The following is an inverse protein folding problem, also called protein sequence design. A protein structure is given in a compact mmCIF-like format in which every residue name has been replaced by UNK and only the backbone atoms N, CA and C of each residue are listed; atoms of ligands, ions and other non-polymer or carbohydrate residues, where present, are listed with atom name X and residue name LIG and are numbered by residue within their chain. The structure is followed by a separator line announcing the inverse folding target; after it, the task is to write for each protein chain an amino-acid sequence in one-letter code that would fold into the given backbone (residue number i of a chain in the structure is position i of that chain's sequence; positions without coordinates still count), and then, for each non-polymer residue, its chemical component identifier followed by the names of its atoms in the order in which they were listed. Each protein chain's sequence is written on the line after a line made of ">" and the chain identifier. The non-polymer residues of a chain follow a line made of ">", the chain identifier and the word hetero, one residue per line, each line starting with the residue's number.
data_IF_656547204743
#
_entry.id   IF_656547204743
#
_cell.length_a   1.000
_cell.length_b   1.000
_cell.length_c   1.000
_cell.angle_alpha   90.00
_cell.angle_beta   90.00
_cell.angle_gamma   90.00
#
_symmetry.space_group_name_H-M   'P 1'
#
loop_
_entity.id
_entity.type
_entity.pdbx_description
1 polymer ?
#
# COMPACT_ATOMS: atom_id res chain seq x y z
N UNK A 1 -31.44 -0.80 6.55
CA UNK A 1 -31.19 -0.79 4.98
C UNK A 1 -30.66 0.88 4.41
N UNK A 2 -30.98 1.47 4.72
CA UNK A 2 -30.50 3.15 4.99
C UNK A 2 -29.14 3.18 4.92
N UNK A 3 -28.49 3.40 5.73
CA UNK A 3 -27.15 2.96 6.21
C UNK A 3 -26.23 2.10 5.07
N UNK A 4 -26.37 1.35 4.96
CA UNK A 4 -25.91 0.60 3.54
C UNK A 4 -25.90 1.22 2.37
N UNK A 5 -26.95 1.99 2.08
CA UNK A 5 -27.26 2.55 0.35
C UNK A 5 -26.47 4.01 0.92
N UNK A 6 -26.63 5.05 2.01
CA UNK A 6 -25.43 5.83 2.12
C UNK A 6 -24.54 5.78 2.10
N UNK A 7 -23.80 4.31 2.78
CA UNK A 7 -22.27 4.54 2.19
C UNK A 7 -21.87 4.00 0.95
N UNK A 8 -22.66 3.21 0.67
CA UNK A 8 -22.66 2.75 -1.28
C UNK A 8 -22.59 4.20 -1.57
N UNK A 9 -23.31 4.86 -1.58
CA UNK A 9 -23.31 6.29 -2.33
C UNK A 9 -22.19 7.24 -1.90
N UNK A 10 -21.47 6.83 -0.82
CA UNK A 10 -20.43 7.78 -0.72
C UNK A 10 -19.09 6.78 -0.98
N UNK A 11 -18.89 5.53 -1.16
CA UNK A 11 -17.87 5.04 -1.57
C UNK A 11 -17.75 5.16 -2.87
N UNK A 12 -19.11 5.47 -3.52
CA UNK A 12 -19.04 5.77 -5.18
C UNK A 12 -18.50 7.37 -5.45
N UNK A 13 -19.31 7.94 -4.45
CA UNK A 13 -19.00 9.28 -4.97
C UNK A 13 -18.10 10.25 -4.39
N UNK A 14 -17.51 9.65 -3.38
CA UNK A 14 -15.50 10.28 -3.09
C UNK A 14 -14.73 9.00 -2.90
N UNK A 15 -13.74 9.82 -3.78
CA UNK A 15 -13.11 9.04 -4.20
C UNK A 15 -11.37 9.00 -3.13
N UNK A 16 -11.75 9.99 -2.03
CA UNK A 16 -10.76 9.91 -1.06
C UNK A 16 -10.98 8.76 -0.47
N UNK A 17 -12.63 8.82 -0.27
CA UNK A 17 -13.24 7.61 0.67
C UNK A 17 -12.93 6.86 0.05
N UNK A 18 -13.10 6.14 -0.90
CA UNK A 18 -12.72 4.75 -1.72
C UNK A 18 -11.57 4.53 -1.82
N UNK A 19 -10.20 4.90 -2.03
CA UNK A 19 -9.69 5.61 -2.02
C UNK A 19 -8.50 4.90 -0.39
N UNK A 20 -9.27 5.36 0.19
CA UNK A 20 -8.59 5.35 1.93
C UNK A 20 -9.18 3.72 2.28
N UNK A 21 -10.31 3.55 1.85
CA UNK A 21 -10.59 2.32 2.37
C UNK A 21 -10.29 0.97 1.49
N UNK A 22 -9.38 1.15 -0.12
CA UNK A 22 -9.33 0.55 -0.57
C UNK A 22 -7.45 -0.06 -0.19
N UNK A 23 -6.85 1.16 0.78
CA UNK A 23 -5.72 0.93 1.21
C UNK A 23 -5.59 0.38 2.36
N UNK A 24 -6.88 0.89 3.10
CA UNK A 24 -6.81 0.20 4.74
C UNK A 24 -7.34 -1.98 4.64
N UNK A 25 -8.02 -1.63 3.99
CA UNK A 25 -8.39 -3.30 3.46
C UNK A 25 -7.45 -3.87 3.18
N UNK A 26 -6.80 -3.19 1.80
CA UNK A 26 -5.84 -3.84 1.36
C UNK A 26 -4.64 -4.25 2.28
N UNK A 27 -4.05 -2.90 2.85
CA UNK A 27 -2.75 -3.73 3.53
C UNK A 27 -2.91 -4.28 4.74
N UNK A 28 -3.98 -4.44 5.40
CA UNK A 28 -4.99 -4.80 6.32
C UNK A 28 -5.02 -6.66 6.12
N UNK A 29 -5.60 -6.59 4.77
CA UNK A 29 -5.67 -8.24 4.68
C UNK A 29 -4.18 -8.72 4.21
N UNK A 30 -3.45 -8.13 3.12
CA UNK A 30 -2.52 -7.88 2.60
C UNK A 30 -1.04 -8.67 3.54
N UNK A 31 -1.10 -7.75 4.60
CA UNK A 31 -0.29 -8.56 5.43
C UNK A 31 -0.78 -9.11 6.53
N UNK A 32 -1.81 -9.98 6.41
CA UNK A 32 -2.23 -11.08 7.43
C UNK A 32 -2.12 -12.02 6.60
N UNK A 33 -3.14 -11.69 5.57
CA UNK A 33 -1.99 -12.86 4.04
C UNK A 33 -0.61 -13.17 3.99
N UNK A 34 -0.14 -12.49 4.19
CA UNK A 34 1.51 -12.45 4.25
C UNK A 34 1.79 -13.27 5.25
N UNK A 35 1.49 -13.30 6.58
CA UNK A 35 1.62 -13.86 7.79
C UNK A 35 1.28 -15.36 7.88
N UNK A 36 -0.02 -15.32 7.26
CA UNK A 36 -0.80 -16.72 7.07
C UNK A 36 -0.21 -17.72 6.61
N UNK A 37 -0.39 -17.18 5.46
CA UNK A 37 0.28 -18.47 4.11
C UNK A 37 1.37 -17.82 3.54
N UNK A 38 2.25 -16.80 3.48
CA UNK A 38 3.30 -16.44 2.75
C UNK A 38 4.75 -17.07 3.56
N UNK A 39 4.79 -16.26 4.72
CA UNK A 39 5.46 -16.95 6.47
C UNK A 39 5.63 -18.56 6.34
N UNK A 40 4.79 -19.27 6.37
CA UNK A 40 4.28 -20.33 6.58
C UNK A 40 4.86 -21.29 5.60
N UNK A 41 4.02 -21.18 3.96
CA UNK A 41 5.10 -22.01 2.66
C UNK A 41 6.46 -21.42 2.31
N UNK A 42 6.81 -20.73 2.82
CA UNK A 42 8.24 -19.80 2.44
C UNK A 42 9.24 -20.91 3.40
N UNK A 43 9.53 -21.14 4.57
CA UNK A 43 9.64 -21.59 5.73
C UNK A 43 9.95 -23.11 4.81
N UNK A 44 8.17 -23.59 4.58
CA UNK A 44 8.59 -25.11 3.94
C UNK A 44 9.08 -25.65 2.93
N UNK A 45 8.97 -23.83 2.19
CA UNK A 45 10.30 -24.29 0.96
C UNK A 45 11.42 -24.07 1.20
N UNK A 46 12.05 -24.23 2.46
CA UNK A 46 13.03 -23.79 2.73
C UNK A 46 14.14 -22.88 3.27
N UNK A 47 13.84 -21.83 2.73
CA UNK A 47 14.58 -20.67 3.53
C UNK A 47 13.50 -19.41 4.19
N UNK A 48 14.26 -18.89 5.19
CA UNK A 48 13.37 -17.41 5.45
C UNK A 48 13.73 -16.23 4.24
N UNK A 49 14.39 -15.90 3.66
CA UNK A 49 14.19 -14.99 2.72
C UNK A 49 12.83 -15.28 1.73
N UNK A 50 12.63 -16.74 1.31
CA UNK A 50 11.38 -16.92 0.64
C UNK A 50 10.13 -16.89 1.33
N UNK A 51 10.26 -17.19 2.50
CA UNK A 51 9.20 -16.34 3.19
C UNK A 51 8.95 -15.39 3.21
N UNK A 52 9.58 -14.23 3.00
CA UNK A 52 9.79 -13.04 3.58
C UNK A 52 9.07 -12.49 2.27
N UNK A 53 9.99 -12.76 0.86
CA UNK A 53 9.13 -12.64 -0.53
C UNK A 53 8.20 -12.93 -0.79
N UNK A 54 7.59 -13.89 -0.55
CA UNK A 54 6.51 -14.75 -0.68
C UNK A 54 5.35 -13.64 -0.09
N UNK A 55 5.83 -13.48 1.28
CA UNK A 55 4.98 -12.58 2.17
C UNK A 55 4.50 -11.29 1.55
N UNK A 56 5.51 -10.69 0.88
CA UNK A 56 5.57 -9.09 0.03
C UNK A 56 5.31 -9.43 -1.15
N UNK A 57 4.91 -10.19 -1.99
CA UNK A 57 4.14 -10.74 -2.97
C UNK A 57 2.70 -10.99 -2.99
N UNK A 58 2.43 -11.50 -1.93
CA UNK A 58 0.53 -11.49 -1.52
C UNK A 58 0.74 -10.07 -0.72
N UNK A 59 1.18 -9.54 -0.17
CA UNK A 59 1.03 -8.21 0.58
C UNK A 59 0.74 -7.56 -0.64
N UNK A 60 1.73 -7.44 -1.46
CA UNK A 60 1.69 -6.48 -2.75
C UNK A 60 0.85 -6.65 -3.84
N UNK A 61 0.25 -8.08 -4.24
CA UNK A 61 -1.31 -8.06 -5.08
C UNK A 61 -2.25 -8.05 -4.51
N UNK A 62 -2.34 -8.09 -2.80
CA UNK A 62 -3.57 -7.81 -2.34
C UNK A 62 -4.12 -5.90 -2.56
N UNK A 63 -2.96 -5.54 -1.90
CA UNK A 63 -3.21 -4.09 -1.96
C UNK A 63 -3.35 -3.45 -3.15
N UNK A 64 -2.44 -4.28 -4.47
CA UNK A 64 -2.18 -3.82 -5.93
C UNK A 64 -4.17 -3.91 -6.70
N UNK A 65 -4.37 -5.12 -5.81
CA UNK A 65 -6.21 -4.92 -6.40
C UNK A 65 -6.98 -4.39 -5.75
N UNK A 66 -6.69 -3.84 -4.50
CA UNK A 66 -8.03 -3.11 -3.96
C UNK A 66 -7.43 -1.47 -4.21
N UNK A 67 -6.27 -1.26 -4.57
CA UNK A 67 -6.10 -0.39 -4.81
C UNK A 67 -6.53 0.19 -6.80
N UNK A 68 -6.42 -1.07 -7.66
CA UNK A 68 -6.84 -1.42 -9.31
C UNK A 68 -8.52 -0.73 -8.80
N UNK A 69 -9.06 -1.54 -8.13
CA UNK A 69 -10.42 -1.20 -7.81
C UNK A 69 -10.93 0.32 -8.02
N UNK A 70 -9.83 0.78 -6.89
CA UNK A 70 -10.20 2.38 -6.58
C UNK A 70 -9.88 3.15 -7.98
N UNK A 71 -8.79 2.51 -8.89
CA UNK A 71 -8.16 3.68 -9.92
C UNK A 71 -8.55 2.95 -11.30
N UNK A 72 -9.79 1.95 -11.15
CA UNK A 72 -9.72 1.13 -12.37
C UNK A 72 -10.03 1.96 -14.03
N UNK A 73 -10.34 3.05 -13.44
CA UNK A 73 -10.80 4.38 -14.87
C UNK A 73 -9.37 4.88 -15.30
N UNK A 74 -8.17 4.91 -14.72
CA UNK A 74 -7.08 5.57 -15.12
C UNK A 74 -6.00 4.62 -15.47
N UNK A 75 -6.09 3.31 -14.08
CA UNK A 75 -5.11 1.90 -14.03
C UNK A 75 -5.07 1.41 -15.08
N UNK A 76 -3.98 0.55 -15.63
CA UNK A 76 -4.23 -0.21 -16.44
C UNK A 76 -4.21 -1.78 -15.70
N UNK A 77 -5.33 -3.05 -16.01
CA UNK A 77 -5.31 -4.29 -15.19
C UNK A 77 -4.00 -4.45 -15.00
N UNK A 78 -2.69 -4.22 -15.32
CA UNK A 78 -1.75 -4.68 -14.80
C UNK A 78 -1.25 -4.17 -13.75
N UNK A 79 -1.80 -3.25 -12.92
CA UNK A 79 -1.29 -2.68 -11.72
C UNK A 79 -1.21 -3.54 -10.54
N UNK A 80 -2.31 -4.59 -10.34
CA UNK A 80 -2.01 -5.24 -9.09
C UNK A 80 -0.47 -6.72 -9.49
N UNK A 81 -0.20 -6.91 -10.57
CA UNK A 81 0.95 -7.55 -10.85
C UNK A 81 2.14 -6.30 -10.68
N UNK A 82 2.26 -5.56 -11.03
CA UNK A 82 3.32 -4.56 -10.91
C UNK A 82 3.70 -3.93 -9.05
N UNK A 83 2.21 -4.05 -8.43
CA UNK A 83 2.25 -3.97 -7.04
C UNK A 83 2.78 -5.37 -6.39
N UNK A 84 2.72 -6.35 -6.85
CA UNK A 84 3.38 -7.58 -6.47
C UNK A 84 4.48 -7.39 -7.19
N UNK A 85 5.11 -7.13 -7.85
CA UNK A 85 6.94 -6.98 -7.88
C UNK A 85 7.16 -5.71 -6.89
N UNK A 86 6.43 -4.65 -7.09
CA UNK A 86 7.12 -3.90 -5.90
C UNK A 86 7.10 -4.74 -4.23
N UNK A 87 5.77 -5.25 -4.03
CA UNK A 87 5.66 -5.76 -3.08
C UNK A 87 6.70 -7.15 -2.87
N UNK A 88 7.27 -7.68 -3.33
CA UNK A 88 8.45 -8.67 -3.73
C UNK A 88 10.08 -7.84 -3.24
N UNK A 89 9.95 -6.90 -4.30
CA UNK A 89 11.16 -5.82 -3.99
C UNK A 89 11.36 -5.20 -2.03
N UNK A 90 10.11 -4.33 -2.18
CA UNK A 90 10.23 -3.83 -1.41
C UNK A 90 10.46 -4.82 0.11
N UNK A 91 10.10 -5.79 0.36
CA UNK A 91 10.22 -6.80 1.41
C UNK A 91 11.87 -6.69 1.67
N UNK A 92 12.78 -6.27 0.57
CA UNK A 92 14.23 -6.26 1.09
C UNK A 92 14.53 -4.91 1.85
N UNK A 93 13.87 -4.03 1.76
CA UNK A 93 13.94 -2.67 2.80
C UNK A 93 13.63 -3.32 4.62
N UNK A 94 11.90 -4.65 3.99
CA UNK A 94 11.91 -4.72 5.37
C UNK A 94 12.94 -6.01 6.45
N UNK A 95 13.65 -6.82 5.16
CA UNK A 95 15.12 -7.33 6.14
C UNK A 95 16.06 -6.82 6.42
N UNK A 96 15.86 -4.99 6.78
CA UNK A 96 16.91 -3.81 7.53
C UNK A 96 15.98 -4.13 8.49
N UNK A 97 15.99 -5.15 9.29
CA UNK A 97 15.75 -5.11 10.99
C UNK A 97 16.77 -4.47 11.59
N UNK A 98 17.79 -4.00 10.83
CA UNK A 98 19.09 -3.56 11.19
C UNK A 98 18.70 -1.97 11.83
N UNK A 99 17.55 -1.31 10.95
CA UNK A 99 16.99 -0.07 11.70
C UNK A 99 16.40 -0.15 12.13
N UNK A 100 15.22 -1.16 13.31
CA UNK A 100 15.07 -0.90 14.31
C UNK A 100 15.91 -1.23 15.37
N UNK A 101 17.04 -1.77 15.26
CA UNK A 101 17.98 -1.95 16.17
C UNK A 101 19.16 -1.01 16.22
N UNK A 102 19.15 0.29 15.30
CA UNK A 102 20.56 1.16 15.40
C UNK A 102 19.84 2.55 15.99
N UNK A 103 18.12 2.47 15.17
CA UNK A 103 17.47 3.50 15.58
C UNK A 103 16.69 3.49 16.49
N UNK A 104 16.12 2.66 17.11
CA UNK A 104 15.20 2.36 17.76
C UNK A 104 13.83 1.73 16.93
N UNK A 105 12.71 1.07 18.47
CA UNK A 105 11.47 0.36 17.06
C UNK A 105 10.84 1.74 16.56
N UNK A 106 10.52 2.60 17.11
CA UNK A 106 9.57 3.45 15.99
C UNK A 106 9.85 4.03 14.72
N UNK A 107 11.03 5.00 15.16
CA UNK A 107 12.07 5.11 14.08
C UNK A 107 12.29 3.90 12.72
N UNK A 108 13.08 2.85 13.52
CA UNK A 108 13.24 1.83 12.56
C UNK A 108 11.98 1.38 11.49
N UNK A 109 11.01 1.26 12.64
CA UNK A 109 9.41 0.98 11.68
C UNK A 109 9.26 2.03 10.78
N UNK A 110 8.96 3.31 11.44
CA UNK A 110 9.06 4.29 10.26
C UNK A 110 10.12 3.94 8.98
N UNK A 111 11.46 4.04 9.03
CA UNK A 111 11.79 3.72 7.86
C UNK A 111 11.87 2.62 7.33
N UNK A 112 11.45 1.66 7.43
CA UNK A 112 11.46 0.15 7.00
C UNK A 112 10.08 0.60 6.16
N UNK A 113 8.66 1.25 6.68
CA UNK A 113 7.58 1.84 6.01
C UNK A 113 7.85 2.64 4.98
N UNK A 114 8.56 3.65 4.88
CA UNK A 114 8.95 4.63 4.02
C UNK A 114 9.90 3.79 2.85
N UNK A 115 10.77 2.72 3.05
CA UNK A 115 11.23 2.51 2.05
C UNK A 115 10.66 1.49 1.46
N UNK A 116 9.37 -0.13 1.72
CA UNK A 116 8.75 -0.49 1.47
C UNK A 116 7.52 -0.03 0.42
N UNK A 117 6.99 1.26 1.15
CA UNK A 117 6.42 2.17 -0.07
C UNK A 117 6.84 2.87 -0.95
N UNK A 118 8.04 3.34 -1.15
CA UNK A 118 9.13 3.97 -1.72
C UNK A 118 9.14 2.74 -3.18
N UNK A 119 9.79 1.58 -2.55
CA UNK A 119 9.92 0.52 -3.92
C UNK A 119 8.38 0.74 -4.62
N UNK A 120 7.67 0.17 -3.51
CA UNK A 120 6.02 -0.40 -4.27
C UNK A 120 5.73 0.65 -5.13
N UNK A 121 6.07 2.01 -4.77
CA UNK A 121 5.50 3.19 -5.53
C UNK A 121 6.27 3.17 -7.01
N UNK A 122 7.42 2.81 -6.79
CA UNK A 122 8.45 2.82 -8.25
C UNK A 122 8.32 1.71 -9.09
N UNK A 123 8.07 0.77 -8.42
CA UNK A 123 7.53 -0.50 -9.83
C UNK A 123 6.08 0.08 -10.30
N UNK A 124 4.97 0.33 -9.11
CA UNK A 124 3.98 1.35 -10.09
C UNK A 124 3.85 2.13 -11.20
N UNK A 125 5.04 2.92 -10.69
CA UNK A 125 5.49 4.04 -11.47
C UNK A 125 6.10 3.21 -12.97
N UNK A 126 6.70 2.07 -12.98
CA UNK A 126 7.15 1.22 -14.53
C UNK A 126 5.60 0.52 -15.42
N UNK A 127 4.54 1.04 -14.67
CA UNK A 127 3.65 0.20 -15.16
C UNK A 127 3.21 0.91 -16.72
N UNK A 128 3.53 0.21 -17.54
CA UNK A 128 3.42 0.69 -19.27
C UNK A 128 1.81 1.19 -19.52
N UNK A 129 2.02 2.31 -19.60
CA UNK A 129 1.00 3.36 -20.20
C UNK A 129 -0.04 2.94 -21.56
N UNK A 130 -1.11 2.31 -21.44
CA UNK A 130 -2.09 1.35 -22.27
C UNK A 130 -3.29 2.30 -22.35
N UNK A 131 -3.18 3.51 -21.23
CA UNK A 131 -4.09 4.65 -21.45
C UNK A 131 -3.46 5.85 -21.64
N UNK A 132 -3.46 6.93 -22.10
CA UNK A 132 -2.73 8.38 -21.91
C UNK A 132 -3.07 8.96 -20.48
N UNK A 133 -3.83 8.92 -20.04
CA UNK A 133 -3.81 8.63 -18.63
C UNK A 133 -2.77 8.72 -17.36
N UNK A 134 -1.88 7.37 -17.98
CA UNK A 134 -1.35 6.55 -16.95
C UNK A 134 0.13 7.79 -17.13
N UNK A 135 0.41 8.07 -18.22
CA UNK A 135 1.74 8.81 -18.76
C UNK A 135 2.05 10.02 -17.63
N UNK A 136 0.51 10.03 -16.95
CA UNK A 136 0.69 11.05 -16.04
C UNK A 136 1.09 10.75 -14.56
N UNK A 137 1.27 9.59 -13.71
CA UNK A 137 1.91 9.25 -13.12
C UNK A 137 3.32 9.15 -13.44
N UNK A 138 4.26 8.82 -14.82
CA UNK A 138 5.63 8.99 -15.06
C UNK A 138 5.90 10.63 -14.91
N UNK A 139 4.88 11.51 -15.40
CA UNK A 139 5.14 13.13 -15.40
C UNK A 139 5.52 13.59 -13.96
N UNK A 140 4.38 12.90 -12.67
CA UNK A 140 4.81 12.83 -11.47
C UNK A 140 4.80 12.00 -10.83
N UNK A 141 6.02 11.42 -10.84
CA UNK A 141 6.60 10.09 -10.32
C UNK A 141 7.22 10.03 -9.13
N UNK A 142 8.27 11.78 -9.18
CA UNK A 142 8.95 11.91 -7.96
C UNK A 142 7.98 12.59 -6.83
N UNK A 143 6.52 12.79 -7.39
CA UNK A 143 5.83 13.43 -6.07
C UNK A 143 4.80 11.91 -5.41
N UNK A 144 4.58 11.19 -6.36
CA UNK A 144 4.30 9.45 -6.31
C UNK A 144 5.41 8.96 -5.42
N UNK A 145 6.15 8.80 -5.37
CA UNK A 145 7.18 7.98 -4.66
C UNK A 145 7.23 9.43 -3.27
N UNK A 146 7.45 10.24 -3.03
CA UNK A 146 7.94 11.12 -1.85
C UNK A 146 6.54 11.17 -1.32
N UNK A 147 5.55 10.78 -1.58
CA UNK A 147 4.11 10.78 -0.60
C UNK A 147 4.34 9.65 -0.49
N UNK A 148 4.19 8.69 -0.98
CA UNK A 148 3.79 7.10 -1.00
C UNK A 148 5.36 6.73 0.22
N UNK A 149 6.64 7.45 0.11
CA UNK A 149 7.66 7.21 1.75
C UNK A 149 6.72 7.95 2.76
N UNK A 150 6.42 8.93 2.42
CA UNK A 150 6.14 9.24 3.56
C UNK A 150 4.86 8.95 4.10
N UNK A 151 3.90 8.51 3.81
CA UNK A 151 2.38 7.77 3.96
C UNK A 151 3.06 6.77 4.37
N UNK A 152 3.89 5.89 3.85
CA UNK A 152 4.55 4.32 4.23
C UNK A 152 5.27 4.46 5.40
N UNK A 153 5.99 5.64 6.13
CA UNK A 153 6.73 6.29 7.38
C UNK A 153 5.44 6.50 8.43
N UNK A 154 4.52 6.90 7.98
CA UNK A 154 3.62 7.21 9.08
C UNK A 154 2.61 6.58 9.51
N UNK A 155 2.58 5.24 8.14
CA UNK A 155 1.87 3.97 8.41
C UNK A 155 2.93 3.22 9.30
N UNK A 156 3.96 3.11 8.96
CA UNK A 156 5.09 2.34 9.98
C UNK A 156 5.25 2.50 11.53
N UNK A 157 5.21 3.88 11.75
CA UNK A 157 5.19 4.52 12.60
C UNK A 157 3.85 4.28 13.37
N UNK A 158 2.56 4.19 13.36
CA UNK A 158 1.54 4.61 13.54
C UNK A 158 0.89 3.14 14.00
N UNK A 159 1.63 2.36 13.60
CA UNK A 159 1.20 0.73 13.51
C UNK A 159 2.16 0.11 14.11
N UNK A 160 3.10 0.74 15.38
CA UNK A 160 3.95 0.08 16.51
C UNK A 160 3.19 0.44 17.31
N UNK A 161 2.23 1.38 17.54
CA UNK A 161 0.97 1.49 18.80
C UNK A 161 -0.60 0.43 18.43
N UNK A 162 -0.48 0.12 17.75
CA UNK A 162 -1.43 -1.00 17.52
C UNK A 162 -0.58 -2.51 17.51
N UNK A 163 0.61 -2.37 17.72
CA UNK A 163 1.92 -3.85 17.09
C UNK A 163 1.35 -4.78 18.99
N UNK A 164 0.67 -3.75 19.86
CA UNK A 164 -0.03 -4.54 21.17
C UNK A 164 -0.86 -5.94 20.71
N UNK A 165 -0.56 -6.66 21.43
CA UNK A 165 -0.66 -8.51 21.10
C UNK A 165 -2.52 -8.41 21.16
N UNK A 166 -2.99 -7.51 20.98
CA UNK A 166 -4.61 -7.59 21.34
C UNK A 166 -5.60 -7.19 20.31
N UNK A 167 -4.91 -5.79 19.61
CA UNK A 167 -5.93 -5.32 18.31
C UNK A 167 -5.07 -5.40 16.44
N UNK A 168 -6.53 -6.17 16.09
CA UNK A 168 -5.89 -6.75 14.82
C UNK A 168 -5.60 -5.55 14.37
N UNK A 169 -4.55 -5.85 13.07
CA UNK A 169 -3.75 -5.21 12.51
C UNK A 169 -4.52 -3.95 11.94
N UNK A 170 -6.25 -4.43 11.25
CA UNK A 170 -7.30 -3.57 11.14
C UNK A 170 -7.48 -2.22 11.31
N UNK A 171 -7.33 -2.72 12.81
CA UNK A 171 -7.74 -1.07 13.94
C UNK A 171 -6.56 -0.40 13.83
N UNK A 172 -4.79 -0.55 13.32
CA UNK A 172 -4.31 0.16 13.46
C UNK A 172 -4.55 1.44 12.75
N UNK A 173 -3.72 2.90 13.55
CA UNK A 173 -4.25 3.40 12.20
C UNK A 173 -3.43 3.95 10.88
N UNK A 174 -2.49 3.28 11.26
CA UNK A 174 -1.65 2.94 10.06
C UNK A 174 -2.25 3.20 8.57
N UNK A 175 -2.78 1.79 8.14
CA UNK A 175 -3.44 1.77 6.68
C UNK A 175 -4.78 3.05 6.58
N UNK A 176 -5.19 3.69 7.11
CA UNK A 176 -6.11 4.71 6.93
C UNK A 176 -5.04 5.62 6.62
N UNK A 177 -4.29 6.16 7.63
CA UNK A 177 -3.55 7.17 7.25
C UNK A 177 -2.57 7.36 6.01
N UNK A 178 -1.93 6.02 5.60
CA UNK A 178 -1.48 5.77 4.00
C UNK A 178 -2.33 6.26 3.29
N UNK A 179 -3.95 6.17 3.38
CA UNK A 179 -4.78 6.18 1.97
C UNK A 179 -4.90 7.45 2.24
N UNK A 180 -5.22 7.88 3.48
CA UNK A 180 -5.57 9.38 3.53
C UNK A 180 -4.45 10.12 2.83
N UNK A 181 -3.26 10.15 2.90
CA UNK A 181 -2.10 11.26 2.12
C UNK A 181 -2.00 11.45 0.97
N UNK A 182 -2.05 9.47 0.72
CA UNK A 182 -1.52 9.03 -0.66
C UNK A 182 -2.74 9.98 -1.51
N UNK A 183 -4.05 9.99 -0.93
CA UNK A 183 -5.10 10.01 -1.72
C UNK A 183 -5.31 11.73 -1.39
N UNK A 184 -4.74 12.31 -1.08
CA UNK A 184 -4.55 13.84 -1.17
C UNK A 184 -3.72 14.24 -2.04
N UNK A 185 -3.01 13.75 -2.23
CA UNK A 185 -1.90 13.79 -3.95
C UNK A 185 -2.71 13.41 -5.14
N UNK A 186 -2.99 12.33 -4.58
CA UNK A 186 -4.23 11.69 -5.75
C UNK A 186 -5.03 12.75 -6.26
N UNK A 187 -6.00 13.16 -5.34
CA UNK A 187 -7.16 14.18 -5.66
C UNK A 187 -6.29 15.78 -5.92
N UNK A 188 -5.34 16.50 -5.29
CA UNK A 188 -4.88 17.74 -5.87
C UNK A 188 -4.32 17.77 -7.13
N UNK A 189 -3.18 16.66 -7.11
CA UNK A 189 -2.26 16.61 -8.32
C UNK A 189 -2.77 16.13 -9.11
N UNK A 190 -2.96 14.46 -9.16
CA UNK A 190 -2.79 14.14 -10.45
C UNK A 190 -4.42 13.86 -10.89
N UNK A 191 -5.36 13.76 -10.00
CA UNK A 191 -6.37 13.54 -10.66
C UNK A 191 -7.37 14.53 -11.69
N UNK A 192 -7.23 14.39 -12.88
CA UNK A 192 -8.25 15.39 -13.84
C UNK A 192 -9.36 15.71 -12.69
N UNK A 193 -10.07 16.93 -13.19
CA UNK A 193 -10.99 17.61 -11.91
C UNK A 193 -12.43 16.49 -12.29
N UNK A 194 -12.79 16.20 -12.92
CA UNK A 194 -13.58 15.42 -13.74
C UNK A 194 -13.53 14.03 -12.82
N UNK A 195 -12.43 13.66 -12.58
CA UNK A 195 -12.25 11.86 -11.50
C UNK A 195 -12.07 12.29 -10.10
N UNK A 196 -12.55 13.92 -9.57
CA UNK A 196 -12.05 14.03 -8.44
C UNK A 196 -13.34 13.92 -7.64
N UNK A 197 -14.83 13.86 -8.36
CA UNK A 197 -16.08 13.27 -8.69
C UNK A 197 -16.41 11.88 -8.05
#
# INVERSE_FOLDING_TARGET
>A
MAFLQLFQNAVQTSFLLRWTLANTVGWSLGLLLGLLLGAPLGQWLGTPLLALLLSGALAGLVVGTCQYWALRAIVSRRWPLYSLVGGVLGAFPALLLGFTLLLGWPLGMALMGAGFAGVLAAAQCLVPSVKPDVAFLRTHAGGWLAFNMLAGGLCGAASVLAALPILPLVCSAGPPLFGLVTGLLLVRVILPENARA
#
